data_IF_977264306507
#
_entry.id   IF_977264306507
#
_cell.length_a   1.000
_cell.length_b   1.000
_cell.length_c   1.000
_cell.angle_alpha   90.00
_cell.angle_beta   90.00
_cell.angle_gamma   90.00
#
_symmetry.space_group_name_H-M   'P 1'
#
loop_
_entity.id
_entity.type
_entity.pdbx_description
1 polymer ?
#
# COMPACT_ATOMS: atom_id res chain seq x y z
N UNK A 1 0.19 22.39 23.16
CA UNK A 1 0.34 21.35 22.47
C UNK A 1 -0.28 21.97 21.26
N UNK A 2 0.42 21.87 19.90
CA UNK A 2 0.66 22.38 19.05
C UNK A 2 -1.03 21.98 17.77
N UNK A 3 -1.56 22.71 17.18
CA UNK A 3 -2.19 22.30 16.53
C UNK A 3 -1.50 21.75 15.29
N UNK A 4 -0.64 21.66 14.96
CA UNK A 4 -0.03 21.37 13.24
C UNK A 4 0.04 19.41 13.53
N UNK A 5 0.68 19.12 14.46
CA UNK A 5 1.34 18.14 15.17
C UNK A 5 0.03 17.30 15.21
N UNK A 6 -0.93 17.44 16.00
CA UNK A 6 -2.52 16.73 16.58
C UNK A 6 -3.08 17.21 15.18
N UNK A 7 -3.54 18.27 14.37
CA UNK A 7 -4.04 17.41 13.24
C UNK A 7 -3.21 16.80 12.19
N UNK A 8 -2.22 17.03 11.99
CA UNK A 8 -1.53 15.91 11.62
C UNK A 8 -1.81 14.23 11.78
N UNK A 9 -1.77 13.80 12.84
CA UNK A 9 -1.41 12.49 13.74
C UNK A 9 -3.23 12.25 13.12
N UNK A 10 -4.46 13.46 13.20
CA UNK A 10 -5.65 13.09 13.57
C UNK A 10 -6.07 12.57 12.20
N UNK A 11 -5.31 13.17 10.99
CA UNK A 11 -5.75 13.39 9.04
C UNK A 11 -5.31 11.55 9.13
N UNK A 12 -3.90 11.31 9.74
CA UNK A 12 -3.13 9.64 9.52
C UNK A 12 -4.44 8.65 10.56
N UNK A 13 -4.71 8.77 11.36
CA UNK A 13 -5.64 8.22 12.41
C UNK A 13 -6.89 7.87 11.12
N UNK A 14 -7.42 9.09 11.15
CA UNK A 14 -9.03 8.67 9.83
C UNK A 14 -8.54 8.03 8.70
N UNK A 15 -7.30 8.67 7.93
CA UNK A 15 -7.17 7.86 6.87
C UNK A 15 -6.58 5.92 7.11
N UNK A 16 -6.13 6.11 8.28
CA UNK A 16 -5.93 4.46 8.74
C UNK A 16 -7.26 3.57 9.29
N UNK A 17 -8.37 4.26 9.94
CA UNK A 17 -9.54 3.65 9.59
C UNK A 17 -10.70 3.33 8.52
N UNK A 18 -10.39 4.32 7.65
CA UNK A 18 -10.84 4.20 6.28
C UNK A 18 -10.13 3.04 5.61
N UNK A 19 -8.72 3.16 6.05
CA UNK A 19 -7.77 1.80 5.11
C UNK A 19 -8.23 0.48 5.73
N UNK A 20 -8.77 0.59 7.06
CA UNK A 20 -9.07 -0.68 7.50
C UNK A 20 -10.43 -1.17 7.52
N UNK A 21 -11.39 -0.33 7.65
CA UNK A 21 -13.18 -0.46 6.82
C UNK A 21 -12.98 -0.86 5.57
N UNK A 22 -11.80 -0.64 4.20
CA UNK A 22 -11.63 -1.06 2.98
C UNK A 22 -10.94 -2.11 2.91
N UNK A 23 -10.42 -2.40 4.18
CA UNK A 23 -9.88 -3.66 4.23
C UNK A 23 -10.50 -5.29 4.46
N UNK A 24 -11.57 -4.05 5.37
CA UNK A 24 -12.64 -5.53 5.86
C UNK A 24 -13.79 -5.56 4.88
N UNK A 25 -13.80 -4.60 3.98
CA UNK A 25 -14.83 -4.89 2.54
C UNK A 25 -14.14 -5.70 1.40
N UNK A 26 -13.10 -5.63 1.41
CA UNK A 26 -11.78 -6.37 0.59
C UNK A 26 -12.23 -7.71 1.14
N UNK A 27 -11.79 -8.02 2.35
CA UNK A 27 -11.64 -9.76 3.04
C UNK A 27 -13.43 -9.99 3.13
N UNK A 28 -14.05 -9.30 2.94
CA UNK A 28 -15.63 -9.59 3.09
C UNK A 28 -16.36 -9.59 1.63
N UNK A 29 -15.26 -9.27 0.68
CA UNK A 29 -15.66 -9.59 -0.78
C UNK A 29 -15.20 -11.09 -1.47
N UNK A 30 -13.59 -10.79 -0.93
CA UNK A 30 -13.15 -12.43 -0.98
C UNK A 30 -14.10 -13.69 -0.09
N UNK A 31 -14.57 -13.39 1.20
CA UNK A 31 -15.10 -14.52 1.74
C UNK A 31 -16.18 -14.49 1.28
N UNK A 32 -17.24 -13.59 0.66
CA UNK A 32 -18.07 -14.21 -0.10
C UNK A 32 -18.05 -14.43 -1.43
N UNK A 33 -17.02 -14.25 -2.09
CA UNK A 33 -17.07 -15.48 -3.60
C UNK A 33 -16.58 -16.86 -3.01
N UNK A 34 -15.89 -16.76 -2.05
CA UNK A 34 -15.67 -18.52 -1.44
C UNK A 34 -16.67 -19.07 -1.19
N UNK A 35 -17.50 -18.62 0.22
CA UNK A 35 -18.56 -18.89 -0.03
C UNK A 35 -19.59 -19.53 -1.13
N UNK A 36 -19.75 -18.42 -2.08
CA UNK A 36 -20.64 -18.57 -3.28
C UNK A 36 -19.87 -19.78 -3.79
N UNK A 37 -18.74 -19.93 -4.00
CA UNK A 37 -17.74 -21.28 -4.63
C UNK A 37 -18.87 -22.41 -3.81
N UNK A 38 -18.03 -22.46 -2.82
CA UNK A 38 -18.79 -23.87 -1.44
C UNK A 38 -19.86 -23.67 -1.94
N UNK A 39 -20.95 -22.75 -2.17
CA UNK A 39 -22.23 -22.99 -2.49
C UNK A 39 -22.80 -23.64 -3.48
N UNK A 40 -21.81 -23.39 -4.79
CA UNK A 40 -21.87 -24.15 -6.20
C UNK A 40 -21.78 -25.52 -5.99
N UNK A 41 -20.57 -25.47 -5.42
CA UNK A 41 -19.92 -26.95 -5.46
C UNK A 41 -20.41 -27.76 -4.12
N UNK A 42 -21.26 -27.32 -3.64
CA UNK A 42 -21.80 -28.13 -2.29
C UNK A 42 -21.77 -29.62 -2.19
N UNK A 43 -22.92 -29.86 -3.44
CA UNK A 43 -23.36 -31.59 -3.70
C UNK A 43 -21.88 -32.21 -3.84
N UNK A 44 -21.16 -31.70 -4.61
CA UNK A 44 -19.70 -32.38 -5.29
C UNK A 44 -18.63 -32.42 -3.88
N UNK A 45 -19.01 -31.38 -3.22
CA UNK A 45 -17.96 -31.72 -2.25
C UNK A 45 -17.99 -32.07 -0.68
N UNK A 46 -19.79 -32.69 -0.75
CA UNK A 46 -20.55 -33.32 0.56
C UNK A 46 -19.14 -34.93 1.27
N UNK A 47 -18.87 -35.33 0.58
CA UNK A 47 -17.73 -36.42 0.89
C UNK A 47 -16.52 -35.93 1.12
N UNK A 48 -16.18 -34.83 1.10
CA UNK A 48 -14.86 -34.43 1.46
C UNK A 48 -14.68 -33.28 2.42
N UNK A 49 -16.11 -32.95 3.14
CA UNK A 49 -16.12 -31.78 4.51
C UNK A 49 -14.93 -31.43 5.66
N UNK A 50 -14.20 -32.58 5.78
CA UNK A 50 -13.37 -32.53 6.99
C UNK A 50 -11.89 -31.95 6.20
N UNK A 51 -11.52 -31.53 5.50
CA UNK A 51 -10.56 -30.79 4.78
C UNK A 51 -10.87 -29.07 4.64
N UNK A 52 -12.34 -28.75 4.47
CA UNK A 52 -12.49 -27.37 4.20
C UNK A 52 -11.97 -26.56 4.84
N UNK A 53 -12.26 -26.54 6.40
CA UNK A 53 -11.92 -25.40 7.50
C UNK A 53 -10.42 -25.31 7.24
N UNK A 54 -9.75 -26.40 6.93
CA UNK A 54 -7.89 -26.24 6.86
C UNK A 54 -7.57 -25.76 5.64
N UNK A 55 -8.84 -26.14 4.79
CA UNK A 55 -8.01 -24.78 3.17
C UNK A 55 -8.79 -24.17 3.19
N UNK A 56 -9.62 -23.16 3.82
CA UNK A 56 -9.73 -22.26 3.92
C UNK A 56 -9.17 -21.40 4.87
N UNK A 57 -8.26 -22.24 6.28
CA UNK A 57 -7.62 -21.04 6.90
C UNK A 57 -6.09 -21.04 6.20
N UNK A 58 -5.83 -21.95 5.15
CA UNK A 58 -4.74 -22.39 4.35
C UNK A 58 -4.90 -20.96 3.32
N UNK A 59 -5.94 -21.07 2.80
CA UNK A 59 -6.20 -20.16 1.48
C UNK A 59 -6.11 -18.56 2.48
N UNK A 60 -6.87 -18.52 3.27
CA UNK A 60 -6.75 -17.10 3.72
C UNK A 60 -4.85 -16.95 4.39
N UNK A 61 -4.21 -17.54 5.04
CA UNK A 61 -2.91 -17.82 5.24
C UNK A 61 -1.78 -17.35 4.05
N UNK A 62 -2.18 -17.70 2.83
CA UNK A 62 -1.28 -17.81 1.36
C UNK A 62 -2.09 -16.28 1.08
N UNK A 63 -2.75 -15.87 1.36
CA UNK A 63 -3.51 -14.16 0.57
C UNK A 63 -3.05 -13.44 1.72
N UNK A 64 -2.70 -13.45 2.40
CA UNK A 64 -2.12 -12.48 3.47
C UNK A 64 -0.50 -12.36 3.74
N UNK A 65 -0.15 -13.42 3.35
CA UNK A 65 1.54 -13.69 3.15
C UNK A 65 1.53 -13.32 1.67
N UNK A 66 0.74 -13.57 0.80
CA UNK A 66 1.42 -12.45 -0.86
C UNK A 66 0.88 -11.02 -0.13
N UNK A 67 -0.42 -10.71 0.22
CA UNK A 67 -0.20 -9.35 0.33
C UNK A 67 0.73 -9.07 0.75
N UNK A 68 1.50 -9.54 1.91
CA UNK A 68 2.89 -8.93 2.73
C UNK A 68 3.97 -9.08 1.62
N UNK A 69 4.20 -9.82 0.98
CA UNK A 69 5.36 -9.93 0.20
C UNK A 69 5.33 -8.75 -0.89
N UNK A 70 4.57 -8.45 -1.71
CA UNK A 70 4.03 -7.46 -2.47
C UNK A 70 4.08 -6.60 -1.88
N UNK A 71 3.77 -6.14 -0.77
CA UNK A 71 3.91 -4.57 0.08
C UNK A 71 5.09 -4.47 0.30
N UNK A 72 6.37 -5.76 1.01
CA UNK A 72 7.89 -5.73 1.12
C UNK A 72 8.60 -5.05 -0.21
N UNK A 73 8.06 -5.93 -1.50
CA UNK A 73 8.67 -5.48 -2.90
C UNK A 73 8.07 -4.23 -3.29
N UNK A 74 7.05 -3.30 -2.73
CA UNK A 74 7.00 -1.77 -2.86
C UNK A 74 5.87 -2.21 -4.06
N UNK A 75 5.31 -3.20 -4.53
CA UNK A 75 4.40 -3.84 -4.99
C UNK A 75 3.41 -3.47 -4.82
N UNK A 76 2.66 -1.92 -5.14
CA UNK A 76 1.35 -1.66 -4.84
C UNK A 76 0.15 -2.21 -5.56
N UNK A 77 -1.17 -1.76 -5.74
CA UNK A 77 -1.87 -2.38 -6.55
C UNK A 77 -1.49 -1.37 -8.39
N UNK A 78 -1.24 -3.22 -8.88
CA UNK A 78 -1.51 -2.33 -10.23
C UNK A 78 -2.22 -2.39 -10.97
N UNK A 79 -1.83 -1.39 -11.87
CA UNK A 79 -3.10 -0.80 -12.68
C UNK A 79 -3.59 -2.13 -13.44
N UNK A 80 -4.69 -1.87 -14.29
CA UNK A 80 -5.31 -2.98 -15.34
C UNK A 80 -4.23 -3.70 -16.57
N UNK A 81 -3.60 -1.92 -16.60
CA UNK A 81 -2.66 -1.71 -17.93
C UNK A 81 -1.35 -2.67 -17.81
N UNK A 82 -0.85 -2.64 -16.34
CA UNK A 82 0.39 -3.25 -16.07
C UNK A 82 0.02 -4.68 -16.01
N UNK A 83 -1.20 -5.18 -16.22
CA UNK A 83 -1.77 -6.61 -16.27
C UNK A 83 -1.73 -7.15 -17.44
N UNK A 84 -2.22 -6.37 -18.19
CA UNK A 84 -2.66 -6.96 -19.67
C UNK A 84 -0.90 -6.48 -20.53
N UNK A 85 -0.01 -5.91 -20.08
CA UNK A 85 1.42 -6.16 -21.19
C UNK A 85 1.91 -6.61 -20.60
N UNK A 86 1.85 -7.83 -20.21
CA UNK A 86 2.68 -9.45 -19.58
C UNK A 86 2.83 -10.33 -21.26
N UNK A 87 1.89 -10.06 -22.10
CA UNK A 87 1.66 -10.82 -23.28
C UNK A 87 1.94 -9.69 -24.43
N UNK A 88 3.31 -9.14 -24.84
CA UNK A 88 3.27 -8.85 -26.16
C UNK A 88 3.64 -9.87 -27.37
N UNK A 89 2.72 -10.46 -27.75
CA UNK A 89 2.98 -11.66 -28.65
C UNK A 89 2.88 -10.59 -30.08
N UNK A 90 3.82 -10.60 -30.53
CA UNK A 90 3.89 -9.94 -31.86
C UNK A 90 2.63 -10.30 -32.82
N UNK A 91 2.43 -8.92 -32.88
CA UNK A 91 0.98 -8.93 -33.90
C UNK A 91 0.89 -9.02 -35.18
N UNK A 92 1.94 -9.02 -36.11
CA UNK A 92 2.42 -9.64 -37.12
C UNK A 92 1.74 -10.91 -37.88
N UNK A 93 1.34 -11.86 -36.95
CA UNK A 93 0.17 -12.99 -37.29
C UNK A 93 -1.20 -13.10 -36.89
N UNK A 94 -1.53 -13.25 -38.03
CA UNK A 94 -3.21 -13.41 -37.58
C UNK A 94 -3.64 -14.24 -36.29
N UNK A 95 -2.61 -15.44 -36.33
CA UNK A 95 -2.88 -16.15 -34.82
C UNK A 95 -2.12 -15.80 -33.51
N UNK A 96 -1.20 -14.57 -33.47
CA UNK A 96 -1.17 -13.86 -32.31
C UNK A 96 -2.16 -13.01 -31.99
N UNK A 97 -3.18 -11.98 -32.92
CA UNK A 97 -3.82 -11.37 -32.74
C UNK A 97 -4.98 -12.32 -31.77
N UNK A 98 -5.62 -13.61 -32.30
CA UNK A 98 -6.39 -14.78 -31.65
C UNK A 98 -6.02 -15.30 -30.44
N UNK A 99 -5.11 -15.30 -30.36
CA UNK A 99 -4.36 -15.64 -28.92
C UNK A 99 -4.42 -14.75 -27.78
N UNK A 100 -3.54 -13.48 -28.41
CA UNK A 100 -3.61 -12.15 -27.46
C UNK A 100 -5.25 -11.89 -27.04
N UNK A 101 -6.54 -12.06 -27.71
CA UNK A 101 -7.75 -11.82 -27.52
C UNK A 101 -7.80 -12.87 -26.41
N UNK A 102 -7.67 -14.00 -26.62
CA UNK A 102 -7.71 -15.30 -25.70
C UNK A 102 -7.18 -15.32 -24.37
N UNK A 103 -5.96 -14.47 -24.68
CA UNK A 103 -5.18 -14.12 -23.20
C UNK A 103 -5.75 -13.28 -22.36
N UNK A 104 -6.34 -12.05 -23.34
CA UNK A 104 -6.70 -10.62 -22.86
C UNK A 104 -8.12 -11.17 -21.84
N UNK A 105 -8.72 -12.09 -22.33
CA UNK A 105 -9.91 -12.53 -21.78
C UNK A 105 -10.32 -13.79 -20.81
N UNK A 106 -9.15 -14.05 -20.34
CA UNK A 106 -8.31 -15.07 -19.01
C UNK A 106 -7.61 -14.41 -18.48
N UNK A 107 -6.94 -13.20 -18.75
CA UNK A 107 -5.85 -12.04 -17.62
C UNK A 107 -6.91 -11.16 -17.12
N UNK A 108 -7.80 -10.30 -17.36
CA UNK A 108 -8.92 -9.44 -17.35
C UNK A 108 -9.46 -9.90 -16.24
N UNK A 109 -10.44 -11.63 -16.17
CA UNK A 109 -10.72 -11.91 -15.19
C UNK A 109 -10.13 -12.48 -13.44
N UNK A 110 -8.97 -12.74 -14.08
CA UNK A 110 -7.71 -13.26 -12.87
C UNK A 110 -6.92 -12.03 -12.76
N UNK A 111 -6.72 -10.72 -13.42
CA UNK A 111 -6.29 -9.31 -12.05
C UNK A 111 -7.11 -9.32 -11.75
N UNK A 112 -9.01 -9.32 -12.07
CA UNK A 112 -9.89 -8.91 -11.33
C UNK A 112 -10.10 -9.64 -9.96
N UNK A 113 -9.67 -10.79 -10.19
CA UNK A 113 -9.50 -11.67 -8.53
C UNK A 113 -8.89 -11.81 -7.87
N UNK A 114 -7.67 -11.36 -8.21
CA UNK A 114 -6.29 -10.50 -7.59
C UNK A 114 -5.97 -9.27 -7.11
N UNK A 115 -6.93 -8.41 -7.91
CA UNK A 115 -7.16 -6.90 -6.96
C UNK A 115 -8.12 -7.38 -5.99
N UNK A 116 -9.50 -8.19 -6.06
CA UNK A 116 -10.01 -8.38 -5.15
C UNK A 116 -9.77 -9.40 -3.58
N UNK A 117 -8.72 -10.09 -4.12
CA UNK A 117 -8.30 -11.20 -2.87
C UNK A 117 -7.38 -10.21 -2.54
N UNK A 118 -6.37 -9.12 -3.07
CA UNK A 118 -5.18 -9.04 -2.59
C UNK A 118 -5.70 -6.94 -1.39
N UNK A 119 -6.58 -7.05 -1.57
CA UNK A 119 -7.00 -5.66 -1.75
C UNK A 119 -7.13 -5.24 -0.29
N UNK A 120 -7.84 -6.12 0.50
CA UNK A 120 -8.19 -6.52 2.03
C UNK A 120 -6.11 -6.59 2.54
N UNK A 121 -5.89 -7.89 2.18
CA UNK A 121 -4.27 -7.36 3.09
C UNK A 121 -3.23 -5.75 2.78
N UNK A 122 -3.70 -5.63 1.65
CA UNK A 122 -3.06 -4.35 1.06
C UNK A 122 -3.34 -3.15 2.05
N UNK A 123 -4.79 -2.91 2.36
CA UNK A 123 -5.27 -1.79 2.96
C UNK A 123 -5.09 -2.18 4.50
N UNK A 124 -4.63 -3.38 4.92
CA UNK A 124 -4.45 -3.66 6.38
C UNK A 124 -3.29 -2.68 6.48
N UNK A 125 -2.46 -3.70 5.75
CA UNK A 125 -0.81 -3.09 5.74
C UNK A 125 -0.88 -1.13 5.92
N UNK A 126 -1.26 -0.81 4.84
CA UNK A 126 -1.00 0.71 4.30
C UNK A 126 -2.03 1.27 5.48
N UNK A 127 -2.70 0.69 6.63
CA UNK A 127 -3.78 1.45 7.50
C UNK A 127 -2.33 1.07 8.87
N UNK A 128 -1.81 -0.13 8.97
CA UNK A 128 -0.76 -0.52 10.04
C UNK A 128 0.48 0.98 9.66
N UNK A 129 0.74 0.95 8.42
CA UNK A 129 1.96 1.76 8.09
C UNK A 129 1.38 3.20 8.45
N UNK A 130 0.38 3.44 8.31
CA UNK A 130 -0.47 5.32 8.33
C UNK A 130 -0.03 5.11 10.04
N UNK A 131 -0.55 4.09 11.02
CA UNK A 131 -0.04 4.41 12.27
C UNK A 131 1.24 4.76 12.80
N UNK A 132 1.80 3.64 12.53
CA UNK A 132 3.49 3.62 12.55
C UNK A 132 4.34 4.66 12.45
N UNK A 133 3.48 5.64 11.00
CA UNK A 133 4.03 7.07 10.42
C UNK A 133 3.44 8.30 11.44
N UNK A 134 2.98 8.12 12.45
CA UNK A 134 2.33 8.76 13.49
C UNK A 134 3.98 9.65 14.27
N UNK A 135 3.69 10.59 14.59
CA UNK A 135 4.89 11.64 15.37
C UNK A 135 4.36 11.53 16.37
N UNK A 136 5.48 11.87 17.80
CA UNK A 136 4.93 12.06 19.06
C UNK A 136 4.60 12.97 19.46
N UNK A 137 3.24 13.23 20.37
CA UNK A 137 2.97 14.31 20.01
C UNK A 137 3.45 14.74 21.94
N UNK A 138 4.15 15.42 21.74
CA UNK A 138 5.61 15.83 22.31
C UNK A 138 5.73 17.54 21.95
N UNK A 139 5.25 18.23 22.97
CA UNK A 139 5.76 19.79 22.97
C UNK A 139 7.55 20.05 23.15
N UNK A 140 8.10 19.26 23.25
CA UNK A 140 9.98 18.73 23.07
C UNK A 140 10.10 18.69 21.56
N UNK A 141 8.72 18.01 21.22
CA UNK A 141 9.87 16.98 19.93
C UNK A 141 8.81 18.28 18.57
N UNK A 142 8.01 19.17 18.73
CA UNK A 142 7.48 20.13 18.17
C UNK A 142 8.39 21.47 18.12
N UNK A 143 9.16 22.12 19.68
CA UNK A 143 10.38 22.39 19.42
C UNK A 143 11.55 22.73 18.39
N UNK A 144 11.71 21.25 18.72
CA UNK A 144 13.19 20.47 17.87
C UNK A 144 13.39 20.63 16.50
N UNK A 145 11.75 20.25 16.09
CA UNK A 145 10.95 20.61 14.83
C UNK A 145 11.47 21.85 14.17
N UNK A 146 11.06 22.60 14.79
CA UNK A 146 10.92 24.42 14.64
C UNK A 146 12.16 24.91 14.42
N UNK A 147 12.84 24.57 15.31
CA UNK A 147 14.69 24.77 15.24
C UNK A 147 15.30 24.48 14.50
N UNK A 148 14.98 23.37 14.06
CA UNK A 148 15.17 23.10 12.54
C UNK A 148 14.89 22.88 11.34
N UNK A 149 14.06 23.79 11.67
CA UNK A 149 12.79 24.18 10.31
C UNK A 149 13.90 25.41 9.89
N UNK A 150 13.80 26.42 11.10
CA UNK A 150 14.02 28.39 10.80
C UNK A 150 15.71 27.73 10.67
N UNK A 151 16.54 26.54 11.16
CA UNK A 151 17.96 26.68 10.63
C UNK A 151 17.76 26.22 9.35
N UNK A 152 16.85 25.65 8.44
CA UNK A 152 17.33 25.05 7.14
C UNK A 152 16.55 26.35 6.35
N UNK A 153 15.61 27.21 6.56
CA UNK A 153 15.15 28.62 6.09
C UNK A 153 15.70 29.40 6.11
N UNK A 154 16.69 29.77 7.46
CA UNK A 154 17.46 30.51 6.88
C UNK A 154 18.54 30.71 6.07
N UNK A 155 18.86 29.66 5.52
CA UNK A 155 20.00 28.98 4.56
C UNK A 155 19.25 29.13 2.78
N UNK A 156 18.15 29.21 3.06
CA UNK A 156 16.94 29.14 1.59
C UNK A 156 17.36 28.66 0.25
N UNK A 157 18.22 27.55 0.15
CA UNK A 157 18.89 27.23 -0.61
C UNK A 157 19.03 25.34 -0.81
N UNK A 158 19.05 24.58 -1.74
CA UNK A 158 19.27 23.40 -1.81
C UNK A 158 20.30 22.76 -0.71
N UNK A 159 20.62 21.93 -0.01
CA UNK A 159 21.48 21.45 1.02
C UNK A 159 21.52 19.95 1.11
N UNK A 160 22.89 20.02 1.22
CA UNK A 160 23.14 18.06 1.22
C UNK A 160 22.85 17.89 3.18
N UNK A 161 22.20 16.79 2.80
CA UNK A 161 21.11 16.24 3.96
C UNK A 161 22.45 15.97 5.10
N UNK A 162 23.69 15.42 4.66
CA UNK A 162 24.85 15.38 5.65
C UNK A 162 25.62 16.73 6.67
N UNK A 163 24.47 18.17 6.11
CA UNK A 163 24.92 18.92 6.90
C UNK A 163 24.42 18.91 8.33
N UNK A 164 23.29 18.12 8.62
CA UNK A 164 22.38 17.89 9.84
C UNK A 164 22.49 16.08 9.96
N UNK A 165 23.50 15.43 9.74
CA UNK A 165 23.95 13.96 10.56
C UNK A 165 23.63 13.90 12.14
N UNK A 166 22.37 12.79 12.53
CA UNK A 166 22.28 12.92 13.71
C UNK A 166 20.75 13.46 14.18
N UNK A 167 20.48 14.32 13.12
CA UNK A 167 19.01 14.39 12.96
C UNK A 167 18.01 13.81 11.98
N UNK A 168 18.49 12.88 11.41
CA UNK A 168 17.39 12.06 10.56
C UNK A 168 16.46 11.84 10.52
N UNK A 169 15.90 11.73 12.12
CA UNK A 169 14.55 11.58 12.32
C UNK A 169 14.23 12.64 12.48
N UNK A 170 14.34 13.37 12.81
CA UNK A 170 13.61 15.06 12.44
C UNK A 170 13.08 15.35 11.34
N UNK A 171 14.38 15.60 10.63
CA UNK A 171 14.37 15.86 9.28
C UNK A 171 13.21 14.97 8.64
N UNK A 172 13.52 14.11 8.85
CA UNK A 172 12.11 12.55 7.95
C UNK A 172 10.89 13.20 8.42
N UNK A 173 10.47 13.37 9.89
CA UNK A 173 9.48 14.03 10.56
C UNK A 173 8.96 15.35 9.38
N UNK A 174 9.82 16.26 9.04
CA UNK A 174 9.62 17.83 8.99
C UNK A 174 9.16 17.23 7.23
N UNK A 175 9.87 15.97 6.45
CA UNK A 175 9.35 15.83 5.07
C UNK A 175 8.31 15.52 5.07
N UNK A 176 7.85 14.57 6.26
CA UNK A 176 6.26 13.57 6.18
C UNK A 176 5.46 14.94 6.63
N UNK A 177 5.62 16.21 6.94
CA UNK A 177 4.82 16.92 7.50
C UNK A 177 4.66 17.78 5.98
N UNK A 178 5.28 18.02 5.38
CA UNK A 178 5.52 18.25 3.86
C UNK A 178 5.85 19.80 4.52
N UNK A 179 6.79 20.07 5.24
CA UNK A 179 7.37 21.22 5.27
C UNK A 179 9.03 21.57 4.82
N UNK A 180 9.32 20.46 4.28
CA UNK A 180 10.71 19.97 3.68
C UNK A 180 10.69 19.39 2.07
N UNK A 181 10.88 19.49 1.52
CA UNK A 181 11.46 18.66 0.05
C UNK A 181 12.94 18.23 -0.22
N UNK A 182 12.64 17.08 -0.24
CA UNK A 182 14.09 16.12 -0.54
C UNK A 182 13.93 15.45 -1.92
N UNK A 183 15.46 15.99 -2.41
CA UNK A 183 15.35 15.43 -3.66
C UNK A 183 16.54 14.03 -3.69
N UNK A 184 15.90 12.95 -3.61
CA UNK A 184 16.54 11.60 -4.13
C UNK A 184 18.13 11.61 -5.21
N UNK A 185 17.53 12.51 -6.41
CA UNK A 185 18.54 12.29 -7.21
C UNK A 185 20.27 13.02 -6.68
N UNK A 186 19.81 13.79 -6.09
CA UNK A 186 20.99 15.02 -5.20
C UNK A 186 21.42 15.22 -3.86
N UNK A 187 20.41 14.14 -2.79
CA UNK A 187 20.54 14.22 -1.53
C UNK A 187 20.50 15.32 -0.89
N UNK A 188 20.06 16.16 -1.49
CA UNK A 188 19.77 17.55 -1.04
C UNK A 188 18.48 17.64 -0.59
N UNK A 189 18.04 19.30 0.49
CA UNK A 189 17.21 19.47 1.34
C UNK A 189 16.59 20.52 1.31
N UNK A 190 15.57 21.11 0.58
CA UNK A 190 14.90 22.82 0.68
C UNK A 190 13.52 22.59 2.02
N UNK A 191 14.00 24.03 2.31
CA UNK A 191 11.96 24.32 2.77
C UNK A 191 11.26 24.60 1.24
N UNK A 192 10.12 23.70 2.06
CA UNK A 192 8.71 24.01 0.63
C UNK A 192 8.45 25.36 1.22
N UNK A 193 8.11 25.65 -0.28
CA UNK A 193 7.91 27.43 0.25
C UNK A 193 6.53 27.51 -0.01
#
# INVERSE_FOLDING_TARGET
MSPVIRRFNASLTFRSVCAFVLSLAGYGMAAGLVWLLLWIFRDHLAEQRWWLPVGIVGFWSVLTTSGWRRWRAGQGFYGPADSMAFFDFNEESAGGWLVQNQTARITGPAWLLSQMFLTGPLQALKGASLLRARLPDDVATELRLNDLLESIRGKGSWHPVDTWAGREEDISSLIRLGKLEFSSRTGRLRVKP
#
